data_IF_981623648179
#
_entry.id   IF_981623648179
#
_cell.length_a   1.000
_cell.length_b   1.000
_cell.length_c   1.000
_cell.angle_alpha   90.00
_cell.angle_beta   90.00
_cell.angle_gamma   90.00
#
_symmetry.space_group_name_H-M   'P 1'
#
loop_
_entity.id
_entity.type
_entity.pdbx_description
1 polymer ?
#
# COMPACT_ATOMS: atom_id res chain seq x y z
N UNK A 1 -20.58 -12.44 -11.38
CA UNK A 1 -20.27 -11.56 -12.69
C UNK A 1 -20.25 -10.18 -12.11
N UNK A 2 -19.11 -9.66 -11.86
CA UNK A 2 -18.97 -8.50 -11.53
C UNK A 2 -18.23 -6.82 -12.59
N UNK A 3 -19.48 -5.91 -12.76
CA UNK A 3 -19.70 -4.93 -13.78
C UNK A 3 -18.09 -3.99 -13.52
N UNK A 4 -17.85 -3.69 -11.67
CA UNK A 4 -17.16 -2.93 -11.43
C UNK A 4 -16.17 -3.27 -10.73
N UNK A 5 -14.48 -3.57 -10.28
CA UNK A 5 -13.79 -3.96 -9.06
C UNK A 5 -13.38 -2.80 -8.65
N UNK A 6 -13.19 -2.26 -7.57
CA UNK A 6 -12.71 -1.63 -6.85
C UNK A 6 -12.22 -2.04 -5.22
N UNK A 7 -10.87 -1.98 -5.69
CA UNK A 7 -9.89 -3.21 -4.55
C UNK A 7 -8.30 -2.05 -4.28
N UNK A 8 -8.57 -0.88 -4.53
CA UNK A 8 -7.36 -0.70 -4.09
C UNK A 8 -6.04 -0.56 -5.55
N UNK A 9 -6.42 -0.97 -6.92
CA UNK A 9 -5.49 -1.71 -7.87
C UNK A 9 -4.92 -0.39 -8.81
N UNK A 10 -4.11 -0.91 -9.04
CA UNK A 10 -3.02 -0.07 -9.95
C UNK A 10 -2.73 -0.95 -11.34
N UNK A 11 -3.04 0.24 -12.38
CA UNK A 11 -2.12 -0.50 -13.27
C UNK A 11 -0.66 -0.67 -13.78
N UNK A 12 -0.31 -2.39 -13.84
CA UNK A 12 1.10 -2.53 -13.60
C UNK A 12 1.50 -3.52 -15.15
N UNK A 13 2.12 -3.61 -15.67
CA UNK A 13 3.00 -3.97 -17.26
C UNK A 13 2.02 -5.72 -17.12
N UNK A 14 2.46 -6.21 -15.94
CA UNK A 14 2.15 -7.69 -15.46
C UNK A 14 0.59 -8.10 -15.13
N UNK A 15 -0.39 -6.98 -15.00
CA UNK A 15 -1.64 -6.73 -14.46
C UNK A 15 -2.27 -6.27 -15.41
N UNK A 16 -2.90 -7.38 -16.35
CA UNK A 16 -3.73 -7.26 -17.84
C UNK A 16 -5.29 -7.23 -17.22
N UNK A 17 -5.82 -6.74 -17.92
CA UNK A 17 -7.59 -6.84 -17.60
C UNK A 17 -7.80 -7.42 -18.80
N UNK A 18 -8.83 -8.19 -18.66
CA UNK A 18 -9.49 -9.04 -20.03
C UNK A 18 -9.46 -8.04 -20.97
N UNK A 19 -10.28 -8.56 -22.59
CA UNK A 19 -10.77 -7.87 -23.29
C UNK A 19 -11.93 -7.57 -23.42
N UNK A 20 -12.27 -7.65 -22.18
CA UNK A 20 -14.02 -6.86 -21.91
C UNK A 20 -14.06 -6.52 -20.47
N UNK A 21 -12.81 -5.58 -20.46
CA UNK A 21 -12.64 -4.86 -18.66
C UNK A 21 -11.72 -3.37 -19.50
N UNK A 22 -11.41 -2.64 -19.04
CA UNK A 22 -11.00 -1.15 -18.83
C UNK A 22 -10.81 -1.01 -17.63
N UNK A 23 -9.70 0.14 -17.56
CA UNK A 23 -9.03 0.59 -16.48
C UNK A 23 -9.86 2.10 -16.26
N UNK A 24 -10.60 3.07 -15.24
CA UNK A 24 -10.94 3.83 -15.29
C UNK A 24 -9.89 5.24 -14.78
N UNK A 25 -10.14 6.40 -15.34
CA UNK A 25 -9.34 7.61 -14.88
C UNK A 25 -8.93 6.78 -13.37
N UNK A 26 -7.70 7.37 -12.67
CA UNK A 26 -7.33 7.81 -11.12
C UNK A 26 -8.34 7.97 -10.65
N UNK A 27 -8.44 7.45 -9.07
CA UNK A 27 -9.47 8.00 -8.07
C UNK A 27 -8.96 8.25 -6.78
N UNK A 28 -7.66 7.95 -6.61
CA UNK A 28 -6.79 8.16 -5.60
C UNK A 28 -4.93 7.83 -6.15
N UNK A 29 -4.21 8.84 -5.61
CA UNK A 29 -2.48 8.78 -5.18
C UNK A 29 -2.41 8.10 -4.18
N UNK A 30 -1.43 7.18 -3.93
CA UNK A 30 -0.76 7.08 -2.64
C UNK A 30 0.46 6.79 -3.11
N UNK A 31 0.83 6.51 -2.05
CA UNK A 31 2.76 6.59 -2.01
C UNK A 31 2.71 5.40 -1.08
N UNK A 32 3.93 4.53 -0.93
CA UNK A 32 4.37 3.88 -0.61
C UNK A 32 5.29 3.68 0.44
N UNK A 33 4.68 3.00 1.77
CA UNK A 33 5.55 3.18 2.68
C UNK A 33 5.64 2.24 3.75
N UNK A 34 6.49 2.16 4.57
CA UNK A 34 6.58 1.31 5.95
C UNK A 34 6.12 1.66 6.65
N UNK A 35 5.09 1.06 7.75
CA UNK A 35 4.72 0.98 9.44
C UNK A 35 5.52 0.24 10.01
N UNK A 36 6.14 1.26 10.73
CA UNK A 36 7.34 0.75 11.94
C UNK A 36 7.03 1.07 13.36
N UNK A 37 7.81 1.08 14.45
CA UNK A 37 7.22 1.02 15.92
C UNK A 37 8.15 2.73 15.43
N UNK A 38 7.43 3.84 16.10
CA UNK A 38 7.67 5.09 16.49
C UNK A 38 9.00 5.05 17.39
N UNK A 39 10.05 3.90 17.83
CA UNK A 39 10.77 3.97 18.12
C UNK A 39 12.29 3.82 17.76
N UNK A 40 12.00 2.82 16.47
CA UNK A 40 12.65 2.93 15.37
C UNK A 40 12.74 3.61 14.23
N UNK A 41 11.71 4.93 14.42
CA UNK A 41 12.22 6.09 13.16
C UNK A 41 13.62 6.42 13.24
N UNK A 42 14.31 6.67 14.11
CA UNK A 42 15.20 6.80 14.31
C UNK A 42 16.49 6.48 13.29
N UNK A 43 15.98 4.63 13.71
CA UNK A 43 17.40 3.81 12.80
C UNK A 43 16.87 3.57 11.89
N UNK A 44 15.76 3.39 11.02
CA UNK A 44 15.01 2.68 10.22
C UNK A 44 15.00 3.77 8.80
N UNK A 45 16.02 4.50 8.63
CA UNK A 45 16.25 5.14 7.61
C UNK A 45 15.95 4.84 6.08
N UNK A 46 16.94 3.87 5.73
CA UNK A 46 17.22 3.47 4.24
C UNK A 46 17.09 1.81 4.35
N UNK A 47 17.10 1.60 3.22
CA UNK A 47 16.98 0.15 3.17
C UNK A 47 18.06 -0.98 3.44
N UNK A 48 19.48 -0.30 4.11
CA UNK A 48 20.30 -0.89 4.56
C UNK A 48 20.19 -1.45 5.89
N UNK A 49 18.91 -0.38 6.58
CA UNK A 49 18.93 -0.40 8.49
C UNK A 49 18.04 -1.48 8.43
N UNK A 50 17.37 -2.21 7.29
CA UNK A 50 16.42 -3.65 8.08
C UNK A 50 17.23 -4.63 7.56
N UNK A 51 18.58 -4.43 7.40
CA UNK A 51 19.49 -5.68 7.36
C UNK A 51 18.82 -6.78 8.74
N UNK A 52 18.72 -8.17 8.49
CA UNK A 52 18.14 -8.82 9.63
C UNK A 52 16.80 -8.59 10.15
N UNK A 53 16.69 -7.54 9.31
CA UNK A 53 14.83 -6.95 9.78
C UNK A 53 13.41 -7.68 9.10
N UNK A 54 12.39 -8.12 9.76
CA UNK A 54 11.11 -8.61 9.02
C UNK A 54 10.15 -7.74 8.58
N UNK A 55 9.70 -7.69 7.09
CA UNK A 55 8.80 -6.71 6.49
C UNK A 55 8.29 -7.89 6.16
N UNK A 56 6.76 -7.25 6.08
CA UNK A 56 5.50 -8.23 5.80
C UNK A 56 4.44 -7.21 5.09
N UNK A 57 4.37 -7.55 3.81
CA UNK A 57 3.71 -7.22 2.85
C UNK A 57 2.67 -7.76 2.48
N UNK A 58 1.55 -7.78 1.86
CA UNK A 58 0.48 -8.08 0.73
C UNK A 58 0.94 -9.28 -0.20
N UNK A 59 0.85 -10.31 -0.17
CA UNK A 59 1.52 -11.35 -1.88
C UNK A 59 0.54 -10.19 -3.07
N UNK A 60 1.57 -10.14 -4.08
CA UNK A 60 1.42 -9.72 -5.33
C UNK A 60 1.67 -7.85 -5.35
N UNK A 61 0.90 -7.50 -3.90
CA UNK A 61 1.42 -6.27 -3.81
C UNK A 61 2.35 -5.23 -4.66
N UNK A 62 2.28 -4.04 -4.67
CA UNK A 62 3.29 -2.85 -5.01
C UNK A 62 4.37 -2.85 -4.16
N UNK A 63 4.17 -3.10 -2.65
CA UNK A 63 5.04 -3.17 -1.61
C UNK A 63 5.57 -4.65 -1.14
N UNK A 64 4.89 -5.75 -2.07
CA UNK A 64 5.74 -7.04 -2.16
C UNK A 64 6.64 -6.67 -3.17
N UNK A 65 6.72 -6.35 -4.42
CA UNK A 65 7.58 -6.32 -5.28
C UNK A 65 8.81 -5.33 -4.96
N UNK A 66 8.43 -4.03 -4.24
CA UNK A 66 9.61 -2.96 -3.52
C UNK A 66 10.33 -4.31 -2.51
N UNK A 67 9.48 -4.58 -1.45
CA UNK A 67 10.23 -5.31 -0.75
C UNK A 67 11.49 -6.51 -1.33
N UNK A 68 11.34 -7.24 -2.59
CA UNK A 68 11.81 -8.38 -3.24
C UNK A 68 13.06 -7.32 -3.51
N UNK A 69 12.73 -5.61 -4.49
CA UNK A 69 13.59 -5.59 -5.35
C UNK A 69 14.95 -4.60 -4.80
N UNK A 70 14.20 -3.95 -3.39
CA UNK A 70 14.84 -3.03 -2.53
C UNK A 70 15.40 -3.96 -1.05
N UNK A 71 14.84 -3.92 -0.30
CA UNK A 71 15.17 -4.81 1.08
C UNK A 71 15.51 -5.76 1.20
N UNK A 72 15.46 -6.65 0.31
CA UNK A 72 15.93 -8.07 0.55
C UNK A 72 16.99 -8.33 0.28
N UNK A 73 17.75 -7.44 -1.24
CA UNK A 73 19.07 -7.55 -1.46
C UNK A 73 19.98 -7.05 -0.46
N UNK A 74 18.80 -5.37 0.35
CA UNK A 74 19.79 -5.38 1.77
C UNK A 74 20.06 -6.08 2.86
N UNK A 75 19.38 -7.44 2.59
CA UNK A 75 19.54 -7.98 3.41
C UNK A 75 18.01 -8.33 4.94
N UNK A 76 17.10 -7.52 4.61
CA UNK A 76 15.87 -8.01 4.84
C UNK A 76 15.02 -9.27 4.72
N UNK A 77 14.41 -10.09 5.55
CA UNK A 77 13.26 -10.78 5.43
C UNK A 77 12.40 -10.34 4.77
N UNK A 78 11.56 -10.67 3.79
CA UNK A 78 10.02 -10.56 3.09
C UNK A 78 9.36 -11.64 3.20
N UNK A 79 8.13 -11.51 3.96
CA UNK A 79 7.35 -12.60 4.75
C UNK A 79 5.90 -12.27 3.95
N UNK A 80 5.40 -12.56 2.96
CA UNK A 80 4.06 -12.21 2.47
C UNK A 80 2.82 -13.40 2.76
N UNK A 81 2.08 -12.49 3.26
CA UNK A 81 0.34 -13.19 3.57
C UNK A 81 -0.20 -11.59 3.64
N UNK A 82 -1.38 -12.17 3.94
CA UNK A 82 -2.81 -11.53 4.26
C UNK A 82 -3.18 -10.95 5.39
N UNK A 83 -2.07 -10.26 6.45
CA UNK A 83 -2.97 -10.43 7.60
C UNK A 83 -3.83 -9.22 7.88
N UNK A 84 -4.98 -9.63 9.44
CA UNK A 84 -5.88 -8.65 9.76
C UNK A 84 -4.81 -7.16 9.99
N UNK A 85 -5.62 -6.25 10.34
CA UNK A 85 -5.40 -4.99 11.10
C UNK A 85 -5.03 -5.08 12.38
N UNK A 86 -5.81 -5.92 13.08
CA UNK A 86 -4.81 -6.19 14.51
C UNK A 86 -3.67 -7.20 14.43
N UNK A 87 -3.58 -8.00 13.57
CA UNK A 87 -2.60 -9.10 13.90
C UNK A 87 -1.27 -8.29 13.58
N UNK A 88 -1.21 -7.00 12.46
CA UNK A 88 0.03 -6.55 12.30
C UNK A 88 0.20 -5.48 12.84
N UNK A 89 -0.65 -5.11 13.73
CA UNK A 89 -0.47 -3.84 14.85
C UNK A 89 0.63 -4.49 16.06
N UNK A 90 -0.33 -6.02 16.39
CA UNK A 90 0.05 -6.74 17.68
C UNK A 90 1.70 -7.39 17.37
N UNK A 91 1.74 -7.77 15.90
CA UNK A 91 3.14 -8.29 15.36
C UNK A 91 4.13 -7.64 15.53
N UNK A 92 3.89 -5.77 15.26
CA UNK A 92 4.85 -5.13 15.19
C UNK A 92 5.27 -4.21 16.40
N UNK A 93 3.84 -4.10 17.57
CA UNK A 93 4.27 -3.86 18.96
C UNK A 93 5.17 -4.70 19.83
N UNK A 94 4.79 -6.35 19.66
CA UNK A 94 5.80 -7.01 19.84
C UNK A 94 6.94 -7.46 19.90
N UNK A 95 7.51 -6.57 18.99
CA UNK A 95 8.57 -6.83 17.95
C UNK A 95 8.59 -8.41 17.29
N UNK A 96 7.69 -8.98 16.49
CA UNK A 96 7.99 -9.89 16.15
C UNK A 96 8.43 -9.78 14.24
N UNK A 97 7.61 -8.91 13.91
CA UNK A 97 8.00 -8.42 12.88
C UNK A 97 8.41 -6.69 13.11
N UNK A 98 8.89 -6.29 12.33
CA UNK A 98 9.83 -4.80 12.42
C UNK A 98 9.16 -3.75 11.10
N UNK A 99 8.39 -4.23 10.34
CA UNK A 99 7.64 -3.39 9.28
C UNK A 99 6.66 -3.65 8.83
N UNK A 100 5.78 -3.44 8.45
CA UNK A 100 4.48 -3.53 7.38
C UNK A 100 4.58 -2.85 6.21
N UNK A 101 4.87 -3.22 4.72
CA UNK A 101 4.93 -2.57 3.58
C UNK A 101 3.26 -2.39 3.07
N UNK A 102 2.62 -1.48 2.81
CA UNK A 102 1.37 -0.54 2.43
C UNK A 102 1.47 0.16 1.70
N UNK A 103 0.23 1.12 1.77
CA UNK A 103 0.40 2.45 0.77
C UNK A 103 -0.16 3.25 1.95
N UNK A 104 0.34 4.45 1.95
CA UNK A 104 0.59 5.46 3.03
C UNK A 104 -0.97 5.68 3.92
N UNK A 105 -1.77 5.84 2.96
CA UNK A 105 -3.31 5.83 3.58
C UNK A 105 -3.73 4.69 4.39
N UNK A 106 -3.41 3.67 3.98
CA UNK A 106 -3.89 2.57 4.56
C UNK A 106 -2.61 2.93 6.51
N UNK A 107 -1.15 2.89 6.00
CA UNK A 107 -0.64 2.87 7.28
C UNK A 107 -1.24 4.01 7.71
N UNK A 108 -1.58 5.33 7.66
CA UNK A 108 -1.76 6.42 8.41
C UNK A 108 -2.67 6.35 9.08
N UNK A 109 -3.71 5.58 8.54
CA UNK A 109 -4.87 5.08 9.49
C UNK A 109 -4.66 3.79 10.56
N UNK A 110 -3.82 3.13 10.43
CA UNK A 110 -3.58 2.53 11.27
C UNK A 110 -2.47 2.81 12.22
N UNK A 111 -1.45 3.86 12.06
CA UNK A 111 -0.60 4.84 13.12
C UNK A 111 -1.71 5.46 13.68
N UNK A 112 -2.77 6.17 12.88
CA UNK A 112 -3.54 7.15 13.87
C UNK A 112 -4.77 6.16 14.68
N UNK A 113 -5.15 5.00 15.14
CA UNK A 113 -5.64 4.58 15.65
C UNK A 113 -4.89 3.74 17.10
N UNK A 114 -3.55 3.74 16.78
CA UNK A 114 -3.03 3.27 18.24
C UNK A 114 -1.80 4.43 18.56
N UNK A 115 -2.40 4.99 19.62
CA UNK A 115 -1.65 5.85 20.49
C UNK A 115 -1.52 5.59 22.04
N UNK A 116 -0.24 5.80 22.95
CA UNK A 116 0.12 5.78 23.87
C UNK A 116 -1.14 6.62 24.99
N UNK A 117 -0.30 6.33 26.17
CA UNK A 117 -1.73 7.12 27.51
C UNK A 117 -1.47 8.65 27.04
N UNK A 118 -0.18 9.03 26.46
CA UNK A 118 -0.15 10.64 26.06
C UNK A 118 -0.63 11.36 24.67
N UNK A 119 -1.37 10.06 24.16
CA UNK A 119 -2.20 10.80 22.78
C UNK A 119 -1.18 10.58 21.80
N UNK A 120 0.05 10.51 22.12
CA UNK A 120 1.40 10.06 21.13
C UNK A 120 1.07 8.79 20.14
N UNK A 121 1.42 8.68 18.52
CA UNK A 121 1.11 7.44 18.04
C UNK A 121 2.01 6.43 18.24
N UNK A 122 2.29 4.89 18.59
CA UNK A 122 3.35 3.85 19.12
C UNK A 122 3.54 3.92 17.61
N UNK A 123 3.33 4.02 16.39
CA UNK A 123 3.47 3.13 15.08
C UNK A 123 3.22 4.69 13.79
N UNK A 124 4.63 4.68 13.39
CA UNK A 124 4.72 5.88 12.30
C UNK A 124 4.94 5.17 10.73
N UNK A 125 4.63 5.74 9.91
CA UNK A 125 5.30 5.47 8.43
C UNK A 125 6.63 6.24 8.49
N UNK A 126 7.65 5.44 8.35
CA UNK A 126 8.66 5.85 7.29
C UNK A 126 8.47 6.14 6.05
N UNK A 127 8.80 7.13 5.55
CA UNK A 127 9.50 7.98 4.28
C UNK A 127 10.18 7.05 3.30
N UNK A 128 10.58 6.18 3.69
CA UNK A 128 11.58 5.23 3.18
C UNK A 128 11.42 5.21 1.78
N UNK A 129 11.13 5.77 0.34
CA UNK A 129 11.08 6.15 -0.96
C UNK A 129 11.11 5.10 -1.34
N UNK A 130 10.17 3.95 -1.45
CA UNK A 130 10.53 2.69 -2.34
C UNK A 130 10.21 3.77 -3.71
N UNK A 131 9.69 4.24 -4.04
CA UNK A 131 9.19 5.00 -5.83
C UNK A 131 9.12 6.39 -5.78
N UNK A 132 9.68 6.94 -6.45
CA UNK A 132 9.87 8.03 -6.90
C UNK A 132 8.61 8.58 -7.77
N UNK A 133 7.95 7.94 -8.31
CA UNK A 133 5.73 8.13 -8.24
C UNK A 133 5.11 7.62 -7.46
N UNK A 134 4.34 8.51 -7.33
CA UNK A 134 2.93 8.04 -6.86
C UNK A 134 2.56 6.84 -7.44
N UNK A 135 1.89 6.26 -6.83
CA UNK A 135 0.65 4.92 -7.36
C UNK A 135 -0.62 5.62 -7.70
N UNK A 136 -1.06 5.49 -8.90
CA UNK A 136 -2.14 5.95 -9.78
C UNK A 136 -3.53 4.93 -9.39
N UNK A 137 -4.26 4.51 -8.02
CA UNK A 137 -5.66 3.69 -8.07
C UNK A 137 -6.26 3.93 -9.06
N UNK A 138 -7.06 2.68 -9.72
CA UNK A 138 -7.72 3.08 -10.83
C UNK A 138 -9.06 1.97 -10.20
N UNK A 139 -10.18 2.25 -10.83
CA UNK A 139 -11.54 0.88 -11.12
C UNK A 139 -10.92 -0.05 -12.32
N UNK A 140 -10.88 -1.22 -11.88
CA UNK A 140 -11.04 -2.10 -13.66
C UNK A 140 -12.85 -1.91 -13.46
N UNK A 141 -12.80 -1.91 -15.04
CA UNK A 141 -14.57 -1.36 -15.30
C UNK A 141 -14.95 -2.29 -16.71
N UNK A 142 -16.13 -3.22 -16.12
CA UNK A 142 -16.56 -3.93 -17.78
C UNK A 142 -17.05 -2.42 -18.60
N UNK A 143 -16.03 -3.55 -20.12
CA UNK A 143 -16.28 -2.70 -20.78
C UNK A 143 -17.52 -2.59 -21.73
N UNK A 144 -18.12 -3.85 -21.80
CA UNK A 144 -18.94 -4.35 -22.38
C UNK A 144 -20.46 -3.61 -23.29
N UNK A 145 -20.44 -2.16 -22.26
CA UNK A 145 -21.33 -1.35 -22.92
C UNK A 145 -20.53 -0.53 -22.54
N UNK A 146 -19.93 0.47 -23.39
CA UNK A 146 -18.99 1.51 -23.56
C UNK A 146 -19.71 2.80 -22.28
N UNK A 147 -20.87 2.93 -22.16
CA UNK A 147 -21.22 3.93 -21.02
C UNK A 147 -20.96 3.85 -20.13
N UNK A 148 -21.05 2.48 -19.21
CA UNK A 148 -20.30 2.52 -17.54
C UNK A 148 -18.90 3.23 -17.99
N UNK A 149 -17.68 2.57 -18.16
CA UNK A 149 -16.45 3.64 -18.11
C UNK A 149 -16.71 5.07 -18.62
N UNK A 150 -17.55 5.44 -19.36
CA UNK A 150 -17.76 6.62 -19.40
C UNK A 150 -18.02 7.31 -18.78
N UNK A 151 -19.55 7.03 -18.04
CA UNK A 151 -20.63 7.57 -16.67
C UNK A 151 -19.24 7.64 -15.70
N UNK A 152 -18.80 6.51 -15.37
CA UNK A 152 -17.41 6.64 -14.00
C UNK A 152 -16.51 7.47 -14.25
N UNK A 153 -15.85 7.52 -15.21
CA UNK A 153 -14.81 8.97 -15.82
C UNK A 153 -14.97 10.37 -15.67
N UNK A 154 -16.60 10.60 -16.10
CA UNK A 154 -17.17 11.54 -15.67
C UNK A 154 -17.19 12.01 -14.32
N UNK A 155 -17.51 10.77 -13.51
CA UNK A 155 -17.92 11.24 -12.24
C UNK A 155 -16.39 11.28 -11.43
N UNK A 156 -15.59 10.77 -11.93
CA UNK A 156 -14.35 10.62 -11.08
C UNK A 156 -13.44 12.08 -11.31
N UNK A 157 -13.89 12.74 -12.48
CA UNK A 157 -13.45 14.07 -12.77
C UNK A 157 -14.02 15.34 -12.25
N UNK A 158 -15.30 15.07 -12.07
CA UNK A 158 -16.01 15.70 -11.12
C UNK A 158 -15.90 15.73 -9.92
N UNK A 159 -15.22 15.04 -9.01
CA UNK A 159 -14.92 14.65 -7.91
C UNK A 159 -13.28 15.29 -7.84
N UNK A 160 -12.92 15.14 -8.56
CA UNK A 160 -11.65 15.85 -8.33
C UNK A 160 -11.05 17.01 -8.58
N UNK A 161 -12.44 17.62 -8.76
CA UNK A 161 -11.92 19.22 -8.78
C UNK A 161 -12.55 20.12 -7.42
N UNK A 162 -12.73 19.38 -6.46
CA UNK A 162 -13.17 19.86 -5.08
C UNK A 162 -12.14 20.29 -4.14
#
# INVERSE_FOLDING_TARGET
>A
VCDVAAAGMMEYENRRLGNDAVWSAPYMLVKRSLLIRRTDLETLKEPQDFQGKTIVVTPTSSAHIDGDLRYKPAGATIVSFVPSQDEIVSQLLSGLIDAFGEGDASNEYLAGKHLDEHGERLLVLTDLHSMETPELLRLAVRSVDARLPAAINEFLERTQRI
#
